data_IF_031602859232
#
_entry.id   IF_031602859232
#
_cell.length_a   1.000
_cell.length_b   1.000
_cell.length_c   1.000
_cell.angle_alpha   90.00
_cell.angle_beta   90.00
_cell.angle_gamma   90.00
#
_symmetry.space_group_name_H-M   'P 1'
#
loop_
_entity.id
_entity.type
_entity.pdbx_description
1 polymer ?
#
# COMPACT_ATOMS: atom_id res chain seq x y z
N UNK A 1 -0.88 8.82 -12.93
CA UNK A 1 0.31 7.70 -13.36
C UNK A 1 -0.13 7.42 -15.46
N UNK A 2 1.04 7.63 -15.81
CA UNK A 2 1.02 6.85 -17.20
C UNK A 2 1.55 5.93 -17.17
N UNK A 3 0.76 4.82 -18.56
CA UNK A 3 1.41 3.67 -18.89
C UNK A 3 2.63 3.72 -19.63
N UNK A 4 3.62 3.12 -18.96
CA UNK A 4 5.34 3.45 -19.99
C UNK A 4 6.13 2.23 -20.02
N UNK A 5 5.32 0.90 -19.79
CA UNK A 5 5.90 -0.40 -20.15
C UNK A 5 4.72 -1.45 -20.50
N UNK A 6 5.07 -2.35 -21.52
CA UNK A 6 4.59 -3.80 -21.74
C UNK A 6 5.06 -4.71 -21.83
N UNK A 7 4.50 -5.94 -21.04
CA UNK A 7 4.95 -7.29 -20.91
C UNK A 7 3.76 -8.01 -21.51
N UNK A 8 3.81 -9.00 -22.47
CA UNK A 8 2.88 -10.26 -23.18
C UNK A 8 2.40 -9.79 -24.21
N UNK A 9 1.03 -10.06 -24.65
CA UNK A 9 0.76 -9.94 -25.83
C UNK A 9 1.31 -10.17 -27.36
N UNK A 10 0.93 -9.79 -28.15
CA UNK A 10 1.86 -9.75 -29.23
C UNK A 10 2.83 -9.35 -29.92
N UNK A 11 3.09 -8.03 -29.22
CA UNK A 11 4.52 -7.01 -28.93
C UNK A 11 5.22 -7.72 -28.14
N UNK A 12 4.64 -8.40 -27.88
CA UNK A 12 6.66 -9.12 -27.04
C UNK A 12 6.44 -10.70 -27.07
N UNK A 13 5.28 -11.31 -27.84
CA UNK A 13 5.40 -12.69 -28.17
C UNK A 13 5.01 -13.87 -26.76
N UNK A 14 4.56 -13.31 -25.59
CA UNK A 14 4.45 -13.64 -24.66
C UNK A 14 2.60 -14.05 -24.06
N UNK A 15 2.48 -15.39 -24.08
CA UNK A 15 0.80 -15.73 -24.63
C UNK A 15 0.21 -16.34 -23.36
N UNK A 16 1.03 -15.83 -22.09
CA UNK A 16 0.32 -16.93 -21.07
C UNK A 16 -0.61 -15.74 -20.14
N UNK A 17 0.29 -14.11 -20.76
CA UNK A 17 -0.28 -13.22 -19.28
C UNK A 17 -0.05 -11.51 -20.14
N UNK A 18 -0.55 -10.72 -19.92
CA UNK A 18 0.24 -9.15 -19.81
C UNK A 18 0.03 -8.22 -19.09
N UNK A 19 1.03 -7.64 -19.29
CA UNK A 19 1.70 -6.81 -18.02
C UNK A 19 1.81 -5.11 -18.47
N UNK A 20 1.01 -4.39 -17.50
CA UNK A 20 1.35 -3.05 -17.76
C UNK A 20 1.94 -2.20 -16.85
N UNK A 21 3.13 -1.40 -16.95
CA UNK A 21 3.93 -0.55 -15.79
C UNK A 21 2.99 0.52 -16.07
N UNK A 22 2.57 1.42 -14.61
CA UNK A 22 2.34 2.18 -14.60
C UNK A 22 2.95 3.31 -13.82
N UNK A 23 3.86 4.20 -13.89
CA UNK A 23 4.86 5.28 -12.98
C UNK A 23 4.42 6.60 -13.20
N UNK A 24 4.37 7.12 -11.91
CA UNK A 24 4.72 8.87 -11.95
C UNK A 24 6.06 9.02 -10.77
N UNK A 25 7.04 9.55 -10.85
CA UNK A 25 7.75 9.83 -10.10
C UNK A 25 8.69 8.71 -9.78
N UNK A 26 8.67 8.57 -8.27
CA UNK A 26 9.22 6.85 -8.09
C UNK A 26 8.29 6.03 -7.67
N UNK A 27 6.70 6.41 -8.32
CA UNK A 27 5.87 5.12 -7.87
C UNK A 27 5.88 4.48 -9.17
N UNK A 28 6.37 2.87 -8.76
CA UNK A 28 6.10 1.73 -9.95
C UNK A 28 4.96 0.56 -9.81
N UNK A 29 3.61 0.89 -10.78
CA UNK A 29 2.72 -0.08 -10.10
C UNK A 29 2.63 -0.86 -11.81
N UNK A 30 2.62 -2.51 -11.09
CA UNK A 30 2.47 -3.28 -12.89
C UNK A 30 1.38 -4.10 -12.20
N UNK A 31 0.20 -3.98 -13.71
CA UNK A 31 -1.01 -4.70 -13.49
C UNK A 31 -0.97 -5.64 -14.39
N UNK A 32 -0.99 -6.76 -13.80
CA UNK A 32 -1.00 -8.15 -14.74
C UNK A 32 -2.08 -8.70 -14.73
N UNK A 33 -2.88 -9.69 -15.96
CA UNK A 33 -3.66 -10.41 -15.89
C UNK A 33 -3.49 -11.60 -17.20
N UNK A 34 -3.74 -12.25 -16.50
CA UNK A 34 -3.96 -14.24 -17.52
C UNK A 34 -3.99 -13.74 -18.82
N UNK A 35 -3.76 -14.67 -19.54
CA UNK A 35 -4.37 -14.68 -21.01
C UNK A 35 -4.84 -15.46 -21.61
N UNK A 36 -4.49 -16.88 -20.64
CA UNK A 36 -5.16 -18.84 -20.78
C UNK A 36 -5.45 -18.62 -19.80
N UNK A 37 -6.18 -19.88 -19.92
CA UNK A 37 -6.46 -20.63 -18.44
C UNK A 37 -6.01 -21.03 -17.62
N UNK A 38 -4.75 -21.76 -18.36
CA UNK A 38 -3.61 -23.34 -17.58
C UNK A 38 -2.36 -21.86 -16.56
N UNK A 39 -2.53 -20.12 -17.04
CA UNK A 39 -2.18 -19.58 -16.17
C UNK A 39 -2.56 -19.62 -14.28
N UNK A 40 -1.30 -19.77 -13.83
CA UNK A 40 -1.13 -19.54 -12.41
C UNK A 40 -1.92 -18.38 -11.75
N UNK A 41 -1.70 -17.65 -12.40
CA UNK A 41 -2.54 -15.84 -11.91
C UNK A 41 -4.08 -16.20 -12.06
N UNK A 42 -4.33 -17.10 -12.58
CA UNK A 42 -6.11 -17.20 -12.73
C UNK A 42 -6.61 -18.32 -11.26
N UNK A 43 -5.79 -18.66 -10.22
CA UNK A 43 -5.71 -19.23 -9.12
C UNK A 43 -5.93 -18.39 -8.06
N UNK A 44 -4.95 -17.06 -8.46
CA UNK A 44 -4.82 -15.96 -7.81
C UNK A 44 -5.98 -15.00 -7.89
N UNK A 45 -6.31 -14.84 -8.71
CA UNK A 45 -7.82 -14.28 -9.39
C UNK A 45 -8.72 -14.73 -8.87
N UNK A 46 -8.72 -16.14 -8.66
CA UNK A 46 -9.90 -16.86 -8.50
C UNK A 46 -10.11 -16.85 -6.88
N UNK A 47 -9.58 -17.10 -6.35
CA UNK A 47 -9.48 -16.76 -4.95
C UNK A 47 -9.33 -15.43 -4.30
N UNK A 48 -8.73 -14.76 -4.59
CA UNK A 48 -8.39 -13.39 -4.08
C UNK A 48 -9.39 -11.89 -4.86
N UNK A 49 -9.20 -12.39 -5.80
CA UNK A 49 -9.73 -11.12 -6.58
C UNK A 49 -9.02 -10.14 -7.37
N UNK A 50 -8.70 -9.16 -7.47
CA UNK A 50 -7.76 -8.21 -7.96
C UNK A 50 -7.19 -7.50 -6.34
N UNK A 51 -5.52 -7.90 -6.59
CA UNK A 51 -4.96 -7.63 -5.19
C UNK A 51 -3.24 -7.26 -5.47
N UNK A 52 -3.00 -7.08 -4.30
CA UNK A 52 -1.69 -6.90 -4.49
C UNK A 52 -0.58 -8.35 -4.02
N UNK A 53 -0.16 -9.19 -5.80
CA UNK A 53 0.66 -10.30 -5.82
C UNK A 53 2.07 -9.92 -5.16
N UNK A 54 2.48 -9.11 -5.40
CA UNK A 54 4.43 -8.80 -5.40
C UNK A 54 4.61 -7.39 -4.66
N UNK A 55 5.37 -7.60 -3.31
CA UNK A 55 5.58 -6.14 -2.71
C UNK A 55 7.63 -6.08 -3.26
N UNK A 56 7.50 -5.90 -4.09
CA UNK A 56 9.20 -6.06 -4.86
C UNK A 56 10.04 -4.36 -4.17
N UNK A 57 10.88 -5.10 -3.85
CA UNK A 57 12.20 -4.18 -3.02
C UNK A 57 13.12 -3.77 -3.93
N UNK A 58 13.62 -2.40 -4.33
CA UNK A 58 15.42 -2.46 -4.72
C UNK A 58 16.27 -2.78 -3.41
N UNK A 59 16.65 -3.76 -4.14
CA UNK A 59 18.37 -3.92 -3.39
C UNK A 59 19.55 -3.66 -4.46
N UNK A 60 21.08 -3.47 -3.15
CA UNK A 60 22.09 -3.39 -4.14
C UNK A 60 22.55 -4.78 -4.71
N UNK A 61 22.13 -5.76 -4.01
CA UNK A 61 22.34 -7.51 -4.48
C UNK A 61 21.35 -8.24 -4.02
N UNK A 62 20.85 -8.78 -5.18
CA UNK A 62 19.27 -9.64 -4.57
C UNK A 62 19.76 -11.28 -4.59
N UNK A 63 20.95 -11.13 -4.66
CA UNK A 63 21.82 -12.56 -4.50
C UNK A 63 21.74 -12.61 -2.69
N UNK A 64 22.77 -12.11 -2.25
CA UNK A 64 22.85 -11.91 -1.41
C UNK A 64 21.95 -11.37 -0.30
N UNK A 65 20.62 -10.91 -0.57
CA UNK A 65 18.99 -10.32 0.29
C UNK A 65 18.61 -11.83 0.27
N UNK A 66 18.33 -12.72 -0.39
CA UNK A 66 17.49 -14.14 -0.66
C UNK A 66 18.56 -14.90 0.01
N UNK A 67 19.86 -15.16 0.27
CA UNK A 67 20.55 -16.06 0.64
C UNK A 67 20.52 -15.61 2.42
N UNK A 68 20.68 -14.49 2.40
CA UNK A 68 20.30 -13.78 4.00
C UNK A 68 19.27 -14.32 4.99
N UNK A 69 18.04 -13.81 3.86
CA UNK A 69 16.85 -14.09 4.11
C UNK A 69 16.40 -15.45 4.34
N UNK A 70 16.63 -16.63 3.68
CA UNK A 70 16.63 -17.79 3.21
C UNK A 70 17.47 -18.52 4.96
N UNK A 71 18.91 -18.09 4.61
CA UNK A 71 19.73 -18.70 5.92
C UNK A 71 18.65 -18.22 7.45
N UNK A 72 18.03 -17.34 7.77
CA UNK A 72 17.21 -16.86 8.70
C UNK A 72 15.54 -16.97 8.69
N UNK A 73 15.49 -17.96 7.53
CA UNK A 73 14.25 -19.00 7.96
C UNK A 73 12.79 -18.62 7.11
N UNK A 74 12.95 -17.80 5.80
CA UNK A 74 12.30 -17.34 4.58
C UNK A 74 12.18 -18.58 3.66
N UNK A 75 11.05 -18.90 3.79
CA UNK A 75 10.55 -19.90 2.57
C UNK A 75 10.85 -18.90 1.38
N UNK A 76 11.65 -20.22 0.68
CA UNK A 76 11.67 -19.08 -0.94
C UNK A 76 10.44 -19.08 -2.17
N UNK A 77 10.32 -18.22 -2.68
CA UNK A 77 9.26 -17.98 -3.81
C UNK A 77 10.16 -17.90 -5.08
N UNK A 78 11.34 -17.75 -5.20
CA UNK A 78 12.12 -17.64 -6.45
C UNK A 78 13.35 -17.62 -6.00
N UNK A 79 14.61 -18.54 -6.67
CA UNK A 79 16.20 -18.33 -6.40
C UNK A 79 15.95 -17.31 -6.91
N UNK A 80 17.32 -16.96 -6.79
CA UNK A 80 17.78 -15.58 -7.69
C UNK A 80 18.13 -16.40 -9.10
N UNK A 81 17.60 -15.38 -10.18
CA UNK A 81 17.34 -15.28 -11.39
C UNK A 81 17.98 -14.16 -12.31
N UNK A 82 19.02 -14.62 -13.34
CA UNK A 82 19.26 -13.05 -14.32
C UNK A 82 18.38 -13.08 -15.19
N UNK A 83 18.14 -12.14 -15.40
CA UNK A 83 17.40 -11.59 -16.88
C UNK A 83 18.19 -10.41 -17.46
N UNK A 84 18.30 -10.57 -19.01
CA UNK A 84 19.26 -9.81 -19.49
C UNK A 84 18.18 -9.82 -20.88
N UNK A 85 18.86 -8.75 -21.60
CA UNK A 85 18.73 -8.18 -22.86
C UNK A 85 19.84 -7.15 -23.44
N UNK A 86 19.75 -6.12 -24.67
CA UNK A 86 20.58 -5.37 -25.25
C UNK A 86 21.12 -4.23 -23.90
N UNK A 87 19.88 -3.88 -23.39
CA UNK A 87 19.79 -3.23 -22.27
C UNK A 87 20.78 -3.63 -21.06
N UNK A 88 21.27 -4.17 -20.49
CA UNK A 88 21.52 -4.86 -19.63
C UNK A 88 21.34 -6.13 -18.89
N UNK A 89 21.27 -6.35 -17.26
CA UNK A 89 20.50 -7.36 -16.87
C UNK A 89 20.07 -7.11 -15.18
N UNK A 90 19.32 -7.33 -14.60
CA UNK A 90 18.19 -7.50 -14.12
C UNK A 90 18.23 -8.78 -13.29
N UNK A 91 18.55 -8.59 -11.74
CA UNK A 91 18.79 -10.08 -10.76
C UNK A 91 17.58 -9.87 -9.94
N UNK A 92 16.89 -11.08 -9.86
CA UNK A 92 15.50 -10.87 -8.98
C UNK A 92 15.74 -12.33 -8.92
N UNK A 93 14.64 -12.14 -6.86
CA UNK A 93 14.92 -13.38 -6.01
C UNK A 93 13.44 -12.78 -5.32
N UNK A 94 13.25 -14.34 -4.34
CA UNK A 94 11.55 -13.64 -3.77
C UNK A 94 11.83 -14.74 -2.86
N UNK A 95 10.72 -14.04 -1.62
CA UNK A 95 10.46 -15.03 -0.42
C UNK A 95 9.10 -15.17 -0.19
N UNK A 96 8.35 -15.67 0.24
CA UNK A 96 6.82 -15.48 0.60
C UNK A 96 7.11 -14.59 1.68
N UNK A 97 5.82 -13.87 2.23
CA UNK A 97 5.15 -13.19 3.78
C UNK A 97 3.96 -13.65 3.98
N UNK A 98 3.13 -13.05 4.30
CA UNK A 98 1.94 -13.44 4.52
C UNK A 98 0.96 -13.55 4.12
N UNK A 99 0.15 -15.01 3.65
CA UNK A 99 -0.61 -15.38 3.10
C UNK A 99 -0.35 -15.67 1.99
N UNK A 100 -0.63 -15.30 0.38
CA UNK A 100 -0.03 -15.81 -0.90
C UNK A 100 0.71 -14.43 -1.27
N UNK A 101 0.98 -13.31 -0.44
CA UNK A 101 1.87 -12.27 -0.48
C UNK A 101 3.76 -12.73 -0.64
N UNK A 102 4.16 -11.90 -1.72
CA UNK A 102 5.70 -11.96 -1.80
C UNK A 102 6.16 -10.83 -2.22
N UNK A 103 7.62 -10.77 -1.09
CA UNK A 103 8.63 -10.16 -1.70
C UNK A 103 9.24 -10.20 -2.66
N UNK A 104 9.92 -9.79 -3.38
CA UNK A 104 10.77 -9.81 -4.71
C UNK A 104 11.74 -8.86 -4.35
N UNK A 105 13.16 -9.61 -4.41
CA UNK A 105 14.45 -8.58 -4.55
C UNK A 105 15.03 -8.11 -5.79
N UNK A 106 14.95 -6.68 -6.50
CA UNK A 106 15.45 -6.70 -7.18
C UNK A 106 16.48 -6.05 -7.52
N UNK A 107 17.33 -6.11 -8.14
CA UNK A 107 18.79 -4.89 -8.31
C UNK A 107 18.82 -5.29 -10.04
N UNK A 108 18.73 -3.71 -10.23
CA UNK A 108 18.67 -3.36 -11.49
C UNK A 108 19.55 -2.11 -11.83
N UNK A 109 21.16 -2.22 -10.90
CA UNK A 109 21.38 -0.96 -11.38
C UNK A 109 22.46 -0.94 -12.91
N UNK A 110 22.30 -2.09 -13.02
CA UNK A 110 23.59 -2.11 -14.65
C UNK A 110 21.81 -2.13 -15.67
N UNK A 111 20.90 -2.18 -15.40
CA UNK A 111 20.04 -1.74 -16.36
C UNK A 111 19.04 -1.08 -17.14
N UNK A 112 19.27 -0.21 -18.13
CA UNK A 112 19.04 1.02 -18.60
C UNK A 112 18.02 0.63 -19.77
N UNK A 113 17.02 -0.52 -19.82
CA UNK A 113 16.17 -0.35 -20.18
C UNK A 113 15.13 0.28 -19.70
N UNK A 114 13.20 0.21 -19.97
CA UNK A 114 12.77 0.98 -19.42
C UNK A 114 11.92 0.46 -18.64
N UNK A 115 11.57 -1.08 -17.96
CA UNK A 115 11.68 -1.00 -16.86
C UNK A 115 12.38 -2.81 -16.18
N UNK A 116 12.35 -3.74 -17.09
CA UNK A 116 13.11 -4.93 -16.78
C UNK A 116 12.75 -5.78 -17.88
N UNK A 117 13.89 -6.06 -18.42
CA UNK A 117 14.27 -7.41 -19.77
C UNK A 117 13.17 -7.79 -19.96
N UNK A 118 12.45 -7.87 -21.54
CA UNK A 118 11.32 -8.29 -22.31
C UNK A 118 10.09 -7.18 -21.98
N UNK A 119 10.08 -6.28 -21.47
CA UNK A 119 9.13 -5.17 -21.30
C UNK A 119 9.50 -4.41 -22.35
N UNK A 120 8.49 -3.91 -23.52
CA UNK A 120 9.01 -2.70 -24.04
C UNK A 120 8.30 -1.35 -24.49
N UNK A 121 8.73 -0.50 -24.52
CA UNK A 121 7.75 0.72 -24.59
C UNK A 121 6.43 0.96 -24.64
N UNK A 122 5.39 1.06 -23.93
CA UNK A 122 4.11 1.17 -24.42
C UNK A 122 3.84 2.89 -24.28
N UNK A 123 3.71 3.24 -25.68
CA UNK A 123 3.40 4.62 -25.85
C UNK A 123 1.57 5.06 -26.03
N UNK A 124 1.44 5.77 -24.44
CA UNK A 124 -0.62 5.68 -24.96
C UNK A 124 -0.50 7.00 -25.41
N UNK A 125 -1.83 7.37 -26.14
CA UNK A 125 -2.06 8.45 -26.65
C UNK A 125 -2.83 9.83 -25.55
N UNK A 126 -3.20 8.87 -24.41
CA UNK A 126 -3.04 9.68 -23.00
C UNK A 126 -2.16 10.01 -22.16
N UNK A 127 -1.99 11.64 -22.28
CA UNK A 127 -1.16 12.26 -21.11
C UNK A 127 -1.85 13.24 -20.60
N UNK A 128 -1.70 13.00 -18.85
CA UNK A 128 -2.77 13.36 -18.12
C UNK A 128 -1.00 13.95 -17.59
N UNK A 129 -1.84 15.23 -16.81
CA UNK A 129 -1.34 16.48 -16.19
C UNK A 129 -0.59 15.29 -14.88
N UNK A 130 0.34 15.58 -14.11
CA UNK A 130 1.07 15.01 -13.21
C UNK A 130 -0.13 15.38 -11.99
N UNK A 131 -0.44 14.73 -11.31
CA UNK A 131 -0.85 14.82 -10.22
C UNK A 131 -0.43 14.89 -8.32
N UNK A 132 0.85 15.24 -8.28
CA UNK A 132 1.68 15.30 -7.13
C UNK A 132 2.12 13.74 -6.62
N UNK A 133 1.81 12.97 -7.18
CA UNK A 133 2.18 11.58 -6.77
C UNK A 133 3.63 11.50 -6.90
N UNK A 134 4.23 11.45 -5.49
CA UNK A 134 5.88 10.79 -5.86
C UNK A 134 6.22 9.59 -5.37
N UNK A 135 5.91 8.97 -4.17
CA UNK A 135 6.67 7.23 -4.08
C UNK A 135 5.70 7.08 -3.23
N UNK A 136 5.85 5.79 -2.56
CA UNK A 136 4.87 4.70 -2.19
C UNK A 136 5.70 4.97 -0.40
N UNK A 137 4.72 5.52 0.19
CA UNK A 137 5.39 6.20 1.37
C UNK A 137 5.05 4.21 2.48
N UNK A 138 4.00 3.73 2.57
CA UNK A 138 3.95 2.66 3.49
C UNK A 138 3.10 1.81 2.59
N UNK A 139 2.68 0.20 2.77
CA UNK A 139 2.08 -0.62 2.10
C UNK A 139 1.49 -1.06 3.49
N UNK A 140 -0.06 -1.47 3.88
CA UNK A 140 -0.50 -2.64 4.75
C UNK A 140 -0.64 -3.80 4.76
N UNK A 141 -0.34 -4.96 5.46
CA UNK A 141 -0.94 -5.66 5.44
C UNK A 141 -2.00 -6.41 6.62
N UNK A 142 -2.82 -7.08 5.97
CA UNK A 142 -3.73 -7.28 6.98
C UNK A 142 -3.69 -9.07 7.35
N UNK A 143 -3.60 -9.56 8.60
CA UNK A 143 -3.42 -10.90 8.71
C UNK A 143 -4.39 -11.41 9.91
N UNK A 144 -4.35 -12.78 9.76
CA UNK A 144 -5.39 -13.39 10.57
C UNK A 144 -5.44 -13.01 12.22
N UNK A 145 -6.21 -13.44 12.72
CA UNK A 145 -6.81 -13.76 14.63
C UNK A 145 -5.04 -14.37 15.10
N UNK A 146 -4.31 -13.74 15.51
CA UNK A 146 -3.41 -13.80 16.51
C UNK A 146 -1.81 -14.11 15.81
N UNK A 147 -2.02 -13.78 14.19
CA UNK A 147 -1.04 -13.94 13.54
C UNK A 147 -0.16 -12.87 13.51
N UNK A 148 -0.46 -11.65 13.98
CA UNK A 148 0.36 -9.98 13.53
C UNK A 148 1.58 -10.19 14.27
N UNK A 149 2.03 -10.78 15.82
CA UNK A 149 2.60 -10.69 16.12
C UNK A 149 3.97 -12.08 15.64
N UNK A 150 3.28 -13.01 14.93
CA UNK A 150 4.70 -14.20 13.93
C UNK A 150 4.83 -13.45 12.67
N UNK A 151 4.19 -12.32 12.21
CA UNK A 151 4.56 -11.41 10.70
C UNK A 151 5.52 -10.35 11.57
N UNK A 152 5.30 -10.02 13.16
CA UNK A 152 6.27 -8.79 13.37
C UNK A 152 7.79 -9.39 13.57
N UNK A 153 7.27 -10.37 14.23
CA UNK A 153 8.53 -11.34 14.28
C UNK A 153 9.20 -12.45 13.15
N UNK A 154 8.79 -12.31 12.10
CA UNK A 154 9.43 -12.71 10.09
C UNK A 154 10.13 -11.25 10.42
N UNK A 155 9.49 -10.36 10.29
CA UNK A 155 10.13 -8.90 9.52
C UNK A 155 11.74 -8.58 10.50
N UNK A 156 11.66 -8.52 11.81
CA UNK A 156 12.71 -8.44 12.72
C UNK A 156 13.55 -9.91 12.50
N UNK A 157 13.12 -10.97 12.95
CA UNK A 157 14.01 -12.08 12.26
C UNK A 157 14.85 -12.13 11.02
N UNK A 158 13.82 -12.06 10.20
CA UNK A 158 14.11 -12.36 8.50
C UNK A 158 14.55 -11.28 7.51
N UNK A 159 13.85 -10.63 7.76
CA UNK A 159 14.30 -8.88 7.04
C UNK A 159 15.14 -7.46 7.96
N UNK A 160 15.30 -8.43 9.22
CA UNK A 160 16.10 -6.93 9.87
C UNK A 160 15.55 -6.17 10.01
N UNK A 161 14.09 -5.66 10.20
CA UNK A 161 13.43 -4.53 10.36
C UNK A 161 13.09 -4.63 12.19
N UNK A 162 13.13 -3.29 12.02
CA UNK A 162 12.31 -3.16 13.48
C UNK A 162 10.93 -2.49 14.03
N UNK A 163 10.51 -3.07 14.95
CA UNK A 163 9.00 -2.34 15.16
C UNK A 163 9.43 -1.01 16.05
N UNK A 164 8.56 -0.31 15.21
CA UNK A 164 8.74 1.30 14.99
C UNK A 164 7.79 1.85 15.73
N UNK A 165 6.31 1.37 15.86
CA UNK A 165 5.57 1.94 16.89
C UNK A 165 4.38 0.54 16.79
N UNK A 166 3.38 0.90 17.55
CA UNK A 166 2.74 -0.07 18.16
C UNK A 166 1.32 0.19 18.99
N UNK A 167 0.18 -0.04 18.60
CA UNK A 167 -0.66 0.44 19.01
C UNK A 167 -1.90 -0.77 19.19
N UNK A 168 -2.43 -0.85 20.67
CA UNK A 168 -3.48 -1.80 20.88
C UNK A 168 -5.00 -1.69 20.73
N UNK A 169 -5.81 -2.55 20.96
CA UNK A 169 -7.26 -2.70 20.37
C UNK A 169 -8.09 -1.47 22.05
N UNK A 170 -7.49 -0.88 22.10
CA UNK A 170 -7.77 0.22 23.22
C UNK A 170 -7.45 1.29 22.55
N UNK A 171 -6.45 1.72 21.79
CA UNK A 171 -5.86 2.83 20.89
C UNK A 171 -6.59 3.13 19.61
N UNK A 172 -7.05 1.44 18.98
CA UNK A 172 -7.66 1.23 17.90
C UNK A 172 -9.20 0.76 17.92
N UNK A 173 -10.17 1.83 17.71
CA UNK A 173 -11.71 1.08 18.06
C UNK A 173 -12.56 1.99 18.04
N UNK A 174 -13.57 1.64 17.50
CA UNK A 174 -14.79 2.58 17.77
C UNK A 174 -15.69 2.07 18.76
N UNK A 175 -17.18 1.99 18.57
CA UNK A 175 -18.66 1.56 19.62
C UNK A 175 -18.11 0.21 19.29
N UNK A 176 -18.40 -0.18 17.39
CA UNK A 176 -18.45 -1.67 17.12
C UNK A 176 -17.41 -2.55 16.67
N UNK A 177 -16.30 -2.46 16.37
CA UNK A 177 -15.01 -2.71 16.53
C UNK A 177 -13.18 -2.11 16.57
N UNK A 178 -12.47 -2.72 16.56
CA UNK A 178 -11.45 -2.80 17.29
C UNK A 178 -10.44 -3.47 16.20
N UNK A 179 -9.10 -2.85 16.59
CA UNK A 179 -7.58 -3.78 15.62
C UNK A 179 -7.02 -3.28 16.51
N UNK A 180 -5.57 -4.26 16.27
CA UNK A 180 -4.45 -4.42 16.76
C UNK A 180 -3.19 -3.98 15.54
N UNK A 181 -2.08 -2.88 15.49
CA UNK A 181 -1.53 -2.80 14.79
C UNK A 181 -0.33 -2.42 15.07
N UNK A 182 1.23 -3.13 14.25
CA UNK A 182 2.18 -2.91 14.43
C UNK A 182 3.11 -2.67 13.50
N UNK A 183 3.93 -1.38 13.58
CA UNK A 183 4.53 -1.17 12.04
C UNK A 183 5.88 -1.18 12.08
N UNK A 184 5.98 -2.35 11.12
CA UNK A 184 7.72 -2.20 11.02
C UNK A 184 8.70 -1.84 10.12
N UNK A 185 9.87 -1.24 9.79
CA UNK A 185 10.44 -0.32 9.54
C UNK A 185 11.65 -0.87 9.49
N UNK A 186 12.04 -0.70 7.81
CA UNK A 186 13.70 -1.18 7.98
C UNK A 186 14.31 -0.08 8.26
N UNK A 187 16.05 -0.25 8.60
CA UNK A 187 16.48 0.65 9.21
C UNK A 187 17.16 2.12 9.05
N UNK A 188 16.67 2.64 7.70
CA UNK A 188 16.78 4.06 7.66
C UNK A 188 15.93 4.69 7.39
N UNK A 189 14.17 3.78 7.58
CA UNK A 189 13.16 4.52 8.04
C UNK A 189 12.13 4.75 6.89
N UNK A 190 12.60 4.15 5.16
CA UNK A 190 12.16 4.56 4.53
C UNK A 190 10.90 3.37 3.78
N UNK A 191 11.21 2.27 4.60
CA UNK A 191 10.06 1.35 3.63
C UNK A 191 9.32 1.22 5.36
N UNK A 192 8.01 1.02 4.84
CA UNK A 192 7.35 0.80 6.22
C UNK A 192 5.95 -0.01 5.88
N UNK A 193 5.67 -1.10 6.74
CA UNK A 193 4.89 -2.22 6.87
C UNK A 193 4.37 -2.40 8.15
N UNK A 194 3.30 -0.97 7.80
CA UNK A 194 1.92 -1.65 8.97
C UNK A 194 1.48 -3.27 9.05
N UNK A 195 0.96 -3.88 10.09
CA UNK A 195 0.88 -4.79 10.40
C UNK A 195 -0.55 -4.89 11.38
N UNK A 196 -1.50 -5.64 10.45
CA UNK A 196 -2.95 -5.46 10.83
C UNK A 196 -3.80 -6.67 11.58
N UNK A 197 -3.84 -7.03 12.63
CA UNK A 197 -4.91 -7.85 13.00
C UNK A 197 -6.59 -7.68 13.50
N UNK A 198 -7.62 -8.63 13.47
CA UNK A 198 -8.71 -8.14 14.07
C UNK A 198 -8.52 -8.14 15.67
N UNK A 199 -8.78 -7.43 16.09
CA UNK A 199 -9.53 -7.46 17.70
C UNK A 199 -11.29 -7.47 17.98
N UNK A 200 -11.11 -8.39 19.45
CA UNK A 200 -12.64 -8.43 19.83
C UNK A 200 -13.42 -7.25 19.45
N UNK A 201 -14.82 -7.40 18.91
CA UNK A 201 -15.55 -5.82 18.88
C UNK A 201 -16.98 -6.48 19.52
N UNK A 202 -17.67 -5.63 18.84
CA UNK A 202 -19.53 -5.89 19.32
C UNK A 202 -19.69 -6.19 17.66
N UNK A 203 -19.51 -5.80 16.81
CA UNK A 203 -19.70 -6.31 15.47
C UNK A 203 -18.27 -6.82 14.69
N UNK A 204 -18.21 -7.19 13.30
CA UNK A 204 -17.54 -7.71 12.54
C UNK A 204 -16.36 -6.02 12.15
N UNK A 205 -14.93 -6.48 12.56
CA UNK A 205 -14.02 -5.52 12.06
C UNK A 205 -13.67 -5.34 10.67
N UNK A 206 -13.39 -4.32 9.82
CA UNK A 206 -13.17 -4.36 9.05
C UNK A 206 -11.99 -5.26 8.42
N UNK A 207 -10.84 -5.44 8.85
CA UNK A 207 -9.90 -6.54 9.11
C UNK A 207 -10.38 -7.65 8.95
N UNK A 208 -11.37 -8.32 9.71
CA UNK A 208 -12.20 -9.53 9.67
C UNK A 208 -13.18 -9.65 7.70
N UNK A 209 -13.13 -8.21 7.81
CA UNK A 209 -14.48 -8.26 6.37
C UNK A 209 -13.30 -8.40 5.14
N UNK A 210 -12.27 -7.47 5.20
CA UNK A 210 -11.09 -7.85 3.85
C UNK A 210 -10.77 -9.19 3.86
N UNK A 211 -10.32 -10.33 5.37
CA UNK A 211 -9.94 -11.64 5.54
C UNK A 211 -10.73 -12.52 4.32
N UNK A 212 -12.35 -12.34 4.75
CA UNK A 212 -13.33 -12.86 3.84
C UNK A 212 -13.15 -12.67 2.81
N UNK A 213 -12.99 -11.72 1.75
CA UNK A 213 -13.21 -10.94 0.67
C UNK A 213 -12.18 -11.14 -0.29
N UNK A 214 -10.62 -11.41 0.75
CA UNK A 214 -9.61 -11.40 -0.06
C UNK A 214 -9.46 -13.27 -0.24
N UNK A 215 -10.21 -13.69 0.71
CA UNK A 215 -9.84 -15.18 1.54
C UNK A 215 -8.36 -15.56 1.84
N UNK A 216 -8.21 -14.36 2.59
CA UNK A 216 -6.78 -14.88 3.67
C UNK A 216 -5.90 -13.66 3.54
N UNK A 217 -5.33 -13.51 4.11
CA UNK A 217 -3.84 -12.25 5.03
C UNK A 217 -3.25 -11.65 3.63
N UNK A 218 -3.39 -10.64 3.11
CA UNK A 218 -2.77 -9.80 2.19
C UNK A 218 -2.41 -7.97 2.80
N UNK A 219 -2.55 -7.33 1.36
CA UNK A 219 -1.90 -5.96 1.24
C UNK A 219 -3.54 -5.45 1.29
N UNK A 220 -3.97 -4.55 2.37
CA UNK A 220 -5.02 -3.73 2.52
C UNK A 220 -5.18 -2.54 1.64
N UNK A 221 -4.22 -1.79 2.03
CA UNK A 221 -3.75 -0.55 1.04
C UNK A 221 -2.25 -0.36 1.05
N UNK A 222 -2.43 0.98 0.09
CA UNK A 222 -0.61 1.22 0.09
C UNK A 222 -1.29 2.84 -0.39
N UNK A 223 -0.04 3.38 0.67
CA UNK A 223 -0.30 5.05 1.00
C UNK A 223 0.98 5.25 -0.51
N UNK A 224 0.14 6.70 -0.42
CA UNK A 224 0.86 7.31 -1.84
C UNK A 224 1.45 8.66 -1.15
N UNK A 225 2.53 8.91 -1.21
CA UNK A 225 3.21 10.52 -1.06
C UNK A 225 2.74 11.66 -1.55
N UNK A 226 2.55 12.43 -1.25
CA UNK A 226 2.46 13.75 -2.15
C UNK A 226 3.17 15.13 -1.13
N UNK A 227 3.46 16.13 -2.05
CA UNK A 227 3.99 17.56 -1.40
C UNK A 227 3.03 18.10 -1.17
N UNK A 228 1.37 18.21 -1.99
CA UNK A 228 0.54 19.05 -1.62
C UNK A 228 -1.05 18.30 -2.13
N UNK A 229 -1.34 17.89 -1.01
CA UNK A 229 -2.85 16.78 -0.96
C UNK A 229 -3.41 17.47 -1.50
N UNK A 230 -3.67 18.74 -1.18
CA UNK A 230 -4.73 19.59 -1.79
C UNK A 230 -5.30 19.60 -3.03
N UNK A 231 -4.07 20.27 -3.36
CA UNK A 231 -3.68 20.15 -4.99
C UNK A 231 -4.14 18.18 -6.01
N UNK A 232 -2.90 17.76 -5.16
CA UNK A 232 -3.33 16.08 -5.81
C UNK A 232 -4.64 15.18 -5.52
N UNK A 233 -5.63 16.05 -4.39
CA UNK A 233 -6.48 15.16 -4.34
C UNK A 233 -7.91 16.01 -5.14
N UNK A 234 -7.85 16.74 -5.07
CA UNK A 234 -8.89 17.81 -6.17
C UNK A 234 -8.49 17.31 -7.44
N UNK A 235 -7.15 17.28 -8.13
CA UNK A 235 -7.11 16.26 -9.44
C UNK A 235 -7.55 15.14 -9.35
N UNK A 236 -7.48 14.31 -8.59
CA UNK A 236 -8.02 12.79 -8.25
C UNK A 236 -9.46 12.73 -8.64
N UNK A 237 -10.05 13.83 -6.92
CA UNK A 237 -11.15 14.01 -7.46
C UNK A 237 -11.95 14.33 -9.19
N UNK A 238 -11.40 14.73 -9.34
CA UNK A 238 -11.53 15.90 -10.85
C UNK A 238 -11.60 14.48 -12.26
N UNK A 239 -11.07 13.62 -11.83
CA UNK A 239 -11.03 12.48 -12.53
C UNK A 239 -11.71 11.24 -12.39
N UNK A 240 -12.45 10.91 -11.54
CA UNK A 240 -13.49 10.57 -11.10
C UNK A 240 -12.58 9.38 -9.92
N UNK A 241 -11.95 9.59 -9.70
CA UNK A 241 -11.56 8.86 -8.16
C UNK A 241 -12.52 9.08 -6.98
N UNK A 242 -13.02 7.97 -6.76
CA UNK A 242 -13.91 8.22 -5.56
C UNK A 242 -13.05 8.19 -3.91
N UNK A 243 -13.22 9.24 -2.76
CA UNK A 243 -12.82 8.49 -1.60
C UNK A 243 -13.73 8.30 -0.36
N UNK A 244 -13.49 7.65 0.67
CA UNK A 244 -14.23 7.45 1.83
C UNK A 244 -14.87 8.63 1.97
N UNK A 245 -16.06 8.70 2.78
CA UNK A 245 -16.92 9.52 3.29
C UNK A 245 -16.25 10.72 4.37
N UNK A 246 -16.52 11.94 4.10
CA UNK A 246 -15.68 12.61 4.95
C UNK A 246 -16.06 12.39 6.52
N UNK A 247 -15.22 13.12 7.81
CA UNK A 247 -15.45 13.16 8.96
C UNK A 247 -16.83 14.30 9.23
N UNK A 248 -17.29 13.85 10.74
CA UNK A 248 -17.77 15.03 10.88
C UNK A 248 -17.48 16.51 10.69
N UNK A 249 -18.35 17.55 10.93
CA UNK A 249 -17.86 19.30 10.72
C UNK A 249 -17.00 19.31 12.34
N UNK A 250 -17.29 18.76 13.26
CA UNK A 250 -16.41 18.83 14.85
C UNK A 250 -15.20 18.17 14.70
N UNK A 251 -15.30 17.43 13.71
CA UNK A 251 -13.79 16.71 13.62
C UNK A 251 -12.85 17.96 13.17
N UNK A 252 -12.92 18.48 11.98
CA UNK A 252 -12.47 19.99 11.60
C UNK A 252 -12.25 20.95 12.31
N UNK A 253 -13.08 20.91 12.91
CA UNK A 253 -13.03 22.46 14.06
C UNK A 253 -12.30 22.34 15.36
N UNK A 254 -12.07 21.01 15.59
CA UNK A 254 -11.23 20.48 16.80
C UNK A 254 -9.27 20.57 16.23
N UNK A 255 -9.23 20.66 14.41
CA UNK A 255 -7.91 20.74 14.32
C UNK A 255 -6.86 21.52 15.06
N UNK A 256 -6.92 22.76 14.95
CA UNK A 256 -6.55 23.66 16.26
C UNK A 256 -5.79 23.31 17.52
N UNK A 257 -6.53 22.65 17.93
CA UNK A 257 -6.64 22.15 19.17
C UNK A 257 -5.64 20.62 19.43
N UNK A 258 -5.95 20.03 18.09
CA UNK A 258 -5.33 18.66 17.80
C UNK A 258 -3.62 18.98 17.32
N UNK A 259 -3.91 20.05 16.44
CA UNK A 259 -2.16 20.19 16.36
C UNK A 259 -1.53 20.55 17.38
N UNK A 260 -1.75 21.27 18.30
CA UNK A 260 -1.50 22.16 19.38
C UNK A 260 -0.06 23.60 18.94
N UNK A 261 1.00 23.00 18.96
CA UNK A 261 2.11 23.77 18.80
C UNK A 261 2.54 23.47 17.54
N UNK A 262 2.19 22.56 16.31
CA UNK A 262 2.78 22.62 15.24
C UNK A 262 0.85 23.22 14.42
N UNK A 263 0.20 24.10 14.86
CA UNK A 263 -0.75 25.02 14.25
C UNK A 263 0.07 25.86 13.05
N UNK A 264 0.91 26.62 14.17
CA UNK A 264 2.04 27.60 13.17
C UNK A 264 2.17 27.09 12.10
N UNK A 265 2.90 25.87 12.04
CA UNK A 265 3.72 25.42 10.95
C UNK A 265 2.87 25.15 9.86
N UNK A 266 1.42 25.14 9.91
CA UNK A 266 0.08 24.38 9.05
C UNK A 266 0.20 25.65 7.85
N UNK A 267 0.08 25.17 6.54
CA UNK A 267 0.17 25.71 5.26
C UNK A 267 -0.81 25.73 4.47
N UNK A 268 -1.87 24.82 5.46
CA UNK A 268 -2.85 24.67 4.26
C UNK A 268 -4.38 24.97 5.02
N UNK A 269 -4.98 25.56 4.09
CA UNK A 269 -6.37 25.72 4.21
C UNK A 269 -7.23 25.08 5.21
N UNK A 270 -7.62 25.20 6.41
CA UNK A 270 -8.59 24.39 6.84
C UNK A 270 -9.85 23.64 5.99
N UNK A 271 -10.38 25.30 5.23
CA UNK A 271 -12.09 24.80 4.96
C UNK A 271 -11.47 24.23 3.60
N UNK A 272 -10.59 24.22 2.65
CA UNK A 272 -10.36 23.21 1.68
C UNK A 272 -9.86 21.80 2.16
N UNK A 273 -9.42 21.58 3.80
CA UNK A 273 -9.04 20.50 4.12
C UNK A 273 -10.47 20.08 4.00
N UNK A 274 -11.42 20.26 4.91
CA UNK A 274 -12.59 20.08 5.13
C UNK A 274 -13.76 19.83 3.71
N UNK A 275 -13.67 20.92 2.77
CA UNK A 275 -14.14 20.45 1.39
C UNK A 275 -13.60 19.29 0.90
N UNK A 276 -11.84 18.50 1.01
CA UNK A 276 -11.83 17.76 0.04
C UNK A 276 -11.78 16.44 1.04
N UNK A 277 -12.90 16.52 2.41
CA UNK A 277 -11.97 15.21 2.94
C UNK A 277 -11.22 14.83 3.66
N UNK A 278 -10.56 15.78 3.56
CA UNK A 278 -8.53 15.12 4.30
C UNK A 278 -8.62 15.31 5.37
N UNK A 279 -7.83 14.39 6.18
CA UNK A 279 -7.80 13.83 7.74
C UNK A 279 -6.58 14.45 8.11
N UNK A 280 -6.21 15.12 9.62
CA UNK A 280 -5.36 15.70 9.78
C UNK A 280 -5.04 15.32 11.12
N UNK A 281 -3.71 15.32 11.15
CA UNK A 281 -2.80 14.54 12.72
C UNK A 281 -1.38 15.15 13.50
N UNK A 282 -1.11 14.78 14.16
CA UNK A 282 0.34 15.34 14.82
C UNK A 282 0.82 14.29 15.44
N UNK A 283 1.77 14.35 15.51
CA UNK A 283 2.99 13.58 16.61
C UNK A 283 3.90 14.52 17.29
N UNK A 284 5.30 14.38 17.71
CA UNK A 284 5.70 14.91 18.39
C UNK A 284 6.98 15.46 17.34
N UNK A 285 6.90 14.98 15.70
CA UNK A 285 7.89 14.99 15.23
C UNK A 285 7.47 16.48 13.77
N UNK A 286 5.53 16.56 14.11
CA UNK A 286 4.85 17.71 13.08
C UNK A 286 3.89 16.97 12.86
N UNK A 287 3.17 17.73 11.66
CA UNK A 287 1.67 16.51 11.45
C UNK A 287 1.64 16.21 10.15
N UNK A 288 0.75 15.27 9.99
CA UNK A 288 0.60 14.67 8.44
C UNK A 288 -1.45 15.04 7.78
N UNK A 289 -1.08 15.24 7.13
CA UNK A 289 -2.58 15.38 6.33
C UNK A 289 -2.66 13.43 5.02
N UNK A 290 -3.64 13.05 5.14
CA UNK A 290 -4.55 11.37 4.56
C UNK A 290 -5.91 11.47 4.31
N UNK A 291 -5.89 10.85 3.33
CA UNK A 291 -7.09 10.70 2.73
C UNK A 291 -7.37 8.99 2.37
N UNK A 292 -8.45 8.44 2.44
CA UNK A 292 -8.84 7.04 1.81
C UNK A 292 -9.83 7.06 0.60
N UNK A 293 -8.92 6.53 -0.47
CA UNK A 293 -9.85 6.00 -1.43
C UNK A 293 -10.95 5.07 -1.50
N UNK A 294 -12.24 4.88 -1.67
CA UNK A 294 -12.92 3.43 -1.37
C UNK A 294 -11.93 2.41 -2.62
N UNK A 295 -12.53 1.24 -2.00
CA UNK A 295 -12.00 0.05 -2.51
C UNK A 295 -12.00 0.25 -4.09
N UNK A 296 -10.97 0.05 -4.80
CA UNK A 296 -10.86 0.32 -6.55
C UNK A 296 -11.07 -1.29 -7.18
N UNK A 297 -11.67 -2.00 -6.76
CA UNK A 297 -12.11 -3.31 -7.44
C UNK A 297 -13.26 -3.82 -6.68
N UNK A 298 -13.94 -4.81 -7.18
CA UNK A 298 -15.38 -4.94 -6.70
C UNK A 298 -15.25 -5.93 -5.22
N UNK A 299 -14.48 -6.49 -4.83
CA UNK A 299 -14.31 -6.55 -3.75
C UNK A 299 -14.07 -5.40 -2.88
N UNK A 300 -14.13 -5.56 -1.66
CA UNK A 300 -14.02 -4.28 -0.65
C UNK A 300 -12.61 -4.54 0.29
N UNK A 301 -11.13 -4.95 -0.86
CA UNK A 301 -10.37 -5.19 -0.30
C UNK A 301 -8.94 -4.16 -0.43
N UNK A 302 -8.66 -4.32 -1.58
CA UNK A 302 -6.98 -3.12 -1.80
C UNK A 302 -7.55 -1.80 -2.18
N UNK A 303 -7.53 -0.70 -1.10
CA UNK A 303 -7.33 0.86 -1.59
C UNK A 303 -6.15 1.68 -1.44
N UNK A 304 -6.08 2.91 -1.51
CA UNK A 304 -5.22 3.85 -2.15
C UNK A 304 -5.34 4.81 -0.67
N UNK A 305 -4.41 4.59 -0.05
CA UNK A 305 -4.35 6.36 0.77
C UNK A 305 -3.51 7.49 -0.45
N UNK A 306 -3.60 8.71 0.41
CA UNK A 306 -2.78 9.72 0.02
C UNK A 306 -2.50 10.45 1.12
N UNK A 307 -1.10 10.36 1.16
CA UNK A 307 -0.27 11.33 2.30
C UNK A 307 0.58 12.50 2.36
N UNK A 308 0.49 13.23 2.99
CA UNK A 308 1.17 14.35 3.04
C UNK A 308 2.28 14.62 4.64
N UNK A 309 3.58 14.34 4.43
CA UNK A 309 4.17 14.47 5.41
C UNK A 309 4.64 15.93 6.11
N UNK A 310 4.56 16.47 7.09
CA UNK A 310 5.14 18.05 6.87
C UNK A 310 5.86 17.75 9.03
N UNK A 311 7.18 16.84 8.75
CA UNK A 311 7.81 16.27 9.70
C UNK A 311 7.33 15.03 10.49
N UNK A 312 6.49 14.74 10.81
CA UNK A 312 5.22 13.39 10.94
C UNK A 312 6.53 12.69 10.70
N UNK A 313 6.36 11.21 11.49
CA UNK A 313 6.47 10.15 11.28
C UNK A 313 5.84 9.06 11.62
N UNK A 314 4.74 9.57 12.43
CA UNK A 314 3.81 8.30 12.59
C UNK A 314 2.92 8.33 11.24
N UNK A 315 1.19 7.80 11.94
CA UNK A 315 0.38 7.24 11.01
C UNK A 315 -0.69 7.26 10.93
N UNK A 316 -0.62 8.98 12.15
CA UNK A 316 -2.38 9.55 11.97
C UNK A 316 -2.96 8.44 13.05
N UNK A 317 -3.06 8.16 14.77
CA UNK A 317 -3.52 7.61 15.80
C UNK A 317 -4.56 8.22 15.57
N UNK A 318 -4.44 9.39 16.04
CA UNK A 318 -5.81 10.69 16.14
C UNK A 318 -6.73 10.44 14.90
N UNK A 319 -6.46 10.03 13.79
CA UNK A 319 -7.18 9.58 12.83
C UNK A 319 -8.29 8.47 12.70
N UNK A 320 -7.51 7.26 13.89
CA UNK A 320 -8.07 6.04 13.32
C UNK A 320 -9.40 5.79 13.44
N UNK A 321 -9.52 6.37 14.40
CA UNK A 321 -11.69 6.77 14.56
C UNK A 321 -11.68 7.34 13.97
N UNK A 322 -11.56 8.01 12.92
CA UNK A 322 -12.49 9.07 11.92
C UNK A 322 -12.40 7.97 10.64
N UNK A 323 -11.02 7.21 10.64
CA UNK A 323 -11.32 6.63 9.51
C UNK A 323 -12.21 5.31 9.66
N UNK A 324 -11.69 4.56 10.98
CA UNK A 324 -12.85 3.48 10.64
C UNK A 324 -14.52 3.27 10.76
N UNK A 325 -14.93 4.42 11.34
CA UNK A 325 -16.05 5.11 11.58
C UNK A 325 -16.65 4.97 9.81
N UNK A 326 -15.61 6.09 9.05
CA UNK A 326 -16.40 5.87 7.47
C UNK A 326 -16.22 4.51 7.00
N UNK A 327 -15.48 3.54 7.12
CA UNK A 327 -15.46 2.65 6.83
C UNK A 327 -16.56 1.79 6.95
N UNK A 328 -16.65 1.37 8.14
CA UNK A 328 -18.21 0.92 9.08
C UNK A 328 -19.20 1.69 8.21
N UNK A 329 -19.25 2.66 8.16
CA UNK A 329 -20.62 3.44 7.01
C UNK A 329 -20.66 2.60 5.52
N UNK A 330 -19.60 2.59 5.40
CA UNK A 330 -19.26 1.61 4.02
C UNK A 330 -19.59 0.18 4.39
N UNK A 331 -19.23 -0.11 5.51
CA UNK A 331 -19.53 -2.59 5.58
C UNK A 331 -20.82 -2.02 6.06
N UNK A 332 -21.98 -1.00 6.58
CA UNK A 332 -23.24 -0.56 6.64
C UNK A 332 -24.17 -0.43 5.30
N UNK A 333 -23.51 0.28 4.53
CA UNK A 333 -24.17 0.18 3.17
C UNK A 333 -23.88 -0.86 2.16
N UNK A 334 -23.21 -1.86 2.63
CA UNK A 334 -22.94 -3.23 1.71
C UNK A 334 -23.36 -4.12 2.63
N UNK A 335 -24.13 -3.98 3.81
CA UNK A 335 -24.86 -4.96 4.89
C UNK A 335 -23.90 -5.86 5.65
N UNK A 336 -22.78 -5.39 5.78
CA UNK A 336 -21.67 -6.43 6.28
C UNK A 336 -21.08 -6.05 7.52
N UNK A 337 -21.44 -4.88 8.31
CA UNK A 337 -21.39 -4.48 9.42
C UNK A 337 -21.94 -4.85 10.45
#
# INVERSE_FOLDING_TARGET
MLFFGLYGGLETGVKDRTSYVLGQDKIRLVLTTPLTESSPINDHLRKHGDGVKVVALWVDDARSAYHETIKRGARSFMEPTVESDEFGEVVRSGIYTYGETVHVFVERKNYKGIFMPGFVEWKSDYNPIATGLKYIDHMVGNVGWNEMNTWVKFYEDVMGFVNFLSFDDKQIHTEYSALMSKVMSNGNGRIKFPINEPAEGKKRSQIEEYLDFYGGPGVQHIAIATDDIIQTVSLLKARGIEFLSAPPSEYYKAIPERLGQHMEMMKEDIAKIEELAIMVDADEDGYLLQIFTKPQQDRPTLFFEIIQRMGAKGFGAGNFKALFESIEREQAKRGTL
#
